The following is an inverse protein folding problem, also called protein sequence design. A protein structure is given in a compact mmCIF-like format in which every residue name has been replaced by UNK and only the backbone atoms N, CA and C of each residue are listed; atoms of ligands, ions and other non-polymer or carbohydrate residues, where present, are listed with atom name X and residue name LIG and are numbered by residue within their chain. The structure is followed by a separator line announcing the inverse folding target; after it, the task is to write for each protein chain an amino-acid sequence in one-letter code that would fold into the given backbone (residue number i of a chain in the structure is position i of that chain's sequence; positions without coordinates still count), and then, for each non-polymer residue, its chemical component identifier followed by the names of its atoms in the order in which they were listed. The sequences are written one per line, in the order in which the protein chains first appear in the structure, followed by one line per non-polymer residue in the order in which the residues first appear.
data_IF_189111123852
#
_entry.id   IF_189111123852
#
_cell.length_a   1.000
_cell.length_b   1.000
_cell.length_c   1.000
_cell.angle_alpha   90.00
_cell.angle_beta   90.00
_cell.angle_gamma   90.00
#
_symmetry.space_group_name_H-M   'P 1'
#
loop_
_entity.id
_entity.type
_entity.pdbx_description
1 polymer ?
#
# COMPACT_ATOMS: atom_id res chain seq x y z
N UNK A 1 13.14 -21.33 0.22
CA UNK A 1 13.86 -19.80 -0.12
C UNK A 1 13.20 -18.68 -1.16
N UNK A 2 12.95 -17.58 -0.79
CA UNK A 2 12.11 -16.41 -0.45
C UNK A 2 12.55 -15.98 -2.13
N UNK A 3 11.56 -15.35 -2.70
CA UNK A 3 11.38 -15.15 -4.17
C UNK A 3 12.62 -13.65 -4.25
N UNK A 4 13.38 -13.87 -5.10
CA UNK A 4 14.60 -12.75 -5.54
C UNK A 4 14.15 -11.67 -5.22
N UNK A 5 13.01 -11.22 -5.43
CA UNK A 5 12.72 -9.23 -5.86
C UNK A 5 11.98 -9.12 -5.08
N UNK A 6 10.97 -8.93 -3.95
CA UNK A 6 10.29 -9.38 -2.69
C UNK A 6 10.42 -7.61 -2.78
N UNK A 7 8.85 -6.47 -2.39
CA UNK A 7 8.89 -5.84 -1.82
C UNK A 7 7.36 -5.23 -0.83
N UNK A 8 7.08 -4.56 -0.01
CA UNK A 8 5.96 -4.14 0.51
C UNK A 8 5.82 -2.77 0.91
N UNK A 9 4.75 -2.17 0.48
CA UNK A 9 4.24 -0.90 0.96
C UNK A 9 2.99 -0.81 1.73
N UNK A 10 2.84 0.10 2.15
CA UNK A 10 1.25 0.91 2.67
C UNK A 10 1.18 2.07 2.48
N UNK A 11 -0.12 2.28 1.74
CA UNK A 11 -0.28 3.54 1.64
C UNK A 11 -1.75 3.71 2.56
N UNK A 12 -1.39 5.07 3.64
CA UNK A 12 -2.15 5.48 4.81
C UNK A 12 -2.51 7.12 3.91
N UNK A 13 -3.94 7.14 4.04
CA UNK A 13 -4.51 8.25 4.17
C UNK A 13 -5.44 9.04 5.23
N UNK A 14 -5.19 10.38 5.49
CA UNK A 14 -5.93 10.95 6.28
C UNK A 14 -4.99 10.80 8.12
N UNK A 15 -5.30 12.00 9.07
CA UNK A 15 -6.99 12.60 8.74
C UNK A 15 -6.58 13.65 7.53
N UNK A 16 -7.53 13.97 7.42
CA UNK A 16 -7.60 15.17 5.74
C UNK A 16 -6.91 15.15 5.21
N UNK A 17 -6.35 16.13 3.97
CA UNK A 17 -5.81 15.62 2.72
C UNK A 17 -4.36 15.54 2.89
N UNK A 18 -3.63 14.72 3.83
CA UNK A 18 -2.84 14.33 3.85
C UNK A 18 -2.53 12.55 3.59
N UNK A 19 -1.09 12.12 2.73
CA UNK A 19 -1.35 10.95 2.78
C UNK A 19 0.27 10.27 3.04
N UNK A 20 0.56 9.15 3.44
CA UNK A 20 1.84 8.23 3.66
C UNK A 20 1.96 7.40 2.93
N UNK A 21 3.13 6.98 2.56
CA UNK A 21 3.70 5.55 1.87
C UNK A 21 5.00 5.47 2.38
N UNK A 22 4.75 3.96 3.09
CA UNK A 22 5.78 3.36 3.64
C UNK A 22 5.98 2.03 3.21
N UNK A 23 7.42 2.23 2.27
CA UNK A 23 8.01 1.30 1.33
C UNK A 23 9.26 0.52 2.21
N UNK A 24 8.70 -1.15 1.59
CA UNK A 24 9.73 -2.12 2.27
C UNK A 24 10.26 -3.01 0.93
N UNK A 25 11.99 -2.86 0.57
CA UNK A 25 12.53 -2.62 -0.65
C UNK A 25 12.69 -5.07 -0.51
N UNK A 26 12.29 -4.89 1.06
CA UNK A 26 12.02 -6.71 0.99
C UNK A 26 11.42 -6.82 2.05
N UNK A 27 11.53 -8.60 2.19
CA UNK A 27 10.79 -8.58 3.33
C UNK A 27 10.97 -8.13 4.52
N UNK A 28 9.75 -7.37 5.27
CA UNK A 28 9.79 -6.50 6.96
C UNK A 28 10.55 -7.86 7.98
N UNK A 29 11.46 -6.51 8.24
CA UNK A 29 12.51 -7.32 9.14
C UNK A 29 13.52 -6.63 9.89
N UNK A 30 13.81 -6.57 10.87
CA UNK A 30 14.84 -5.76 11.64
C UNK A 30 15.93 -5.09 11.00
N UNK A 31 16.42 -5.77 10.19
CA UNK A 31 17.39 -5.47 8.79
C UNK A 31 17.64 -4.25 7.62
N UNK A 32 16.26 -4.82 7.31
CA UNK A 32 15.10 -3.94 5.68
C UNK A 32 14.68 -2.70 6.27
N UNK A 33 15.10 -1.64 5.76
CA UNK A 33 15.23 -0.37 5.87
C UNK A 33 13.34 0.11 5.17
N UNK A 34 12.51 0.86 6.18
CA UNK A 34 11.36 1.40 5.92
C UNK A 34 11.51 3.14 4.85
N UNK A 35 11.56 2.81 3.50
CA UNK A 35 11.03 4.33 3.02
C UNK A 35 9.79 5.17 2.94
N UNK A 36 9.48 6.46 3.81
CA UNK A 36 8.81 7.02 4.08
C UNK A 36 8.45 8.13 2.92
N UNK A 37 7.51 8.64 2.60
CA UNK A 37 7.40 9.42 1.88
C UNK A 37 5.62 9.62 2.20
N UNK A 38 5.58 11.39 2.24
CA UNK A 38 4.39 12.07 2.38
C UNK A 38 4.46 13.00 1.12
N UNK A 39 2.99 12.81 1.23
CA UNK A 39 1.75 13.51 -0.02
C UNK A 39 0.59 14.15 0.38
N UNK A 40 0.33 15.03 -0.13
CA UNK A 40 -0.90 16.06 -0.36
C UNK A 40 -1.99 15.31 -0.73
N UNK A 41 -3.43 14.89 -1.22
CA UNK A 41 -4.30 14.25 -1.48
C UNK A 41 -5.52 15.48 -1.63
N UNK A 42 -5.72 16.28 -2.97
CA UNK A 42 -6.89 16.51 -3.20
C UNK A 42 -8.26 16.50 -2.31
N UNK A 43 -8.89 17.49 -1.37
CA UNK A 43 -9.84 17.35 -0.62
C UNK A 43 -11.22 16.78 -1.96
N UNK A 44 -11.21 16.83 -2.80
CA UNK A 44 -12.01 16.54 -4.28
C UNK A 44 -11.36 15.26 -4.92
N UNK A 45 -10.44 14.41 -4.38
CA UNK A 45 -10.13 13.27 -4.85
C UNK A 45 -10.11 12.13 -3.70
N UNK A 46 -10.29 12.58 -2.29
CA UNK A 46 -10.63 12.38 -1.45
C UNK A 46 -12.48 11.68 -0.92
N UNK A 47 -12.81 12.67 -1.89
CA UNK A 47 -14.33 13.03 -2.01
C UNK A 47 -14.79 12.16 -3.04
N UNK A 48 -14.06 11.68 -4.02
CA UNK A 48 -14.48 10.65 -5.24
C UNK A 48 -14.44 9.35 -4.75
N UNK A 49 -13.13 9.54 -3.89
CA UNK A 49 -12.76 7.94 -3.27
C UNK A 49 -13.53 7.57 -2.28
N UNK A 50 -14.11 8.32 -1.41
CA UNK A 50 -15.61 8.13 -0.40
C UNK A 50 -16.62 7.59 -1.20
N UNK A 51 -17.34 8.62 -1.89
CA UNK A 51 -17.98 8.25 -2.79
C UNK A 51 -18.10 6.95 -3.92
N UNK A 52 -16.84 6.38 -4.24
CA UNK A 52 -16.70 5.10 -4.70
C UNK A 52 -16.86 4.15 -3.74
N UNK A 53 -15.96 4.57 -3.11
CA UNK A 53 -16.41 3.18 -1.65
C UNK A 53 -17.81 2.95 -0.97
N UNK A 54 -18.79 4.25 -1.37
CA UNK A 54 -20.04 3.72 -0.49
C UNK A 54 -20.84 3.54 -1.96
N UNK A 55 -20.53 3.42 -3.22
CA UNK A 55 -21.37 3.22 -4.08
C UNK A 55 -21.13 1.74 -4.55
N UNK A 56 -19.60 1.32 -3.94
CA UNK A 56 -18.94 -0.39 -4.20
C UNK A 56 -19.55 -1.18 -3.20
N UNK A 57 -20.79 -0.77 -2.15
CA UNK A 57 -20.65 -1.42 -1.19
C UNK A 57 -19.64 -1.73 -0.09
N UNK A 58 -18.47 -0.67 0.02
CA UNK A 58 -17.29 -1.29 0.42
C UNK A 58 -17.45 -0.78 2.36
N UNK A 59 -18.60 0.12 2.40
CA UNK A 59 -19.39 0.86 4.36
C UNK A 59 -20.04 -0.08 4.40
N UNK A 60 -20.83 -1.18 3.55
CA UNK A 60 -22.30 -1.73 4.35
C UNK A 60 -21.67 -2.88 4.33
N UNK A 61 -21.01 -3.73 3.61
CA UNK A 61 -21.20 -4.99 3.16
C UNK A 61 -19.99 -5.43 3.75
N UNK A 62 -19.71 -6.87 4.01
CA UNK A 62 -18.75 -7.81 4.79
C UNK A 62 -18.21 -8.55 3.34
N UNK A 63 -16.86 -7.76 3.45
CA UNK A 63 -16.25 -8.24 2.41
C UNK A 63 -15.42 -9.99 2.65
N UNK A 64 -15.99 -11.04 1.81
CA UNK A 64 -15.58 -12.46 1.63
C UNK A 64 -14.33 -12.28 1.26
N UNK A 65 -13.15 -13.18 1.81
CA UNK A 65 -11.90 -13.72 1.49
C UNK A 65 -12.16 -14.62 0.01
N UNK A 66 -11.73 -14.80 -0.55
CA UNK A 66 -11.88 -15.71 -1.49
C UNK A 66 -11.27 -17.39 -1.03
N UNK A 67 -11.32 -18.69 -0.89
CA UNK A 67 -11.17 -19.86 -0.50
C UNK A 67 -9.91 -20.41 -1.34
N UNK A 68 -10.09 -19.81 -2.93
CA UNK A 68 -8.68 -20.18 -3.59
C UNK A 68 -7.59 -18.68 -3.56
N UNK A 69 -6.65 -18.92 -2.64
CA UNK A 69 -5.63 -18.50 -2.45
C UNK A 69 -4.47 -18.71 -3.70
N UNK A 70 -4.09 -18.13 -4.27
CA UNK A 70 -3.05 -18.04 -5.32
C UNK A 70 -1.34 -18.10 -4.00
N UNK A 71 -0.62 -18.89 -4.29
CA UNK A 71 0.84 -18.94 -3.80
C UNK A 71 1.64 -18.52 -4.48
N UNK A 72 2.15 -17.37 -3.93
CA UNK A 72 3.00 -16.11 -3.96
C UNK A 72 2.54 -15.07 -5.42
N UNK A 73 1.40 -14.94 -5.25
CA UNK A 73 0.70 -13.72 -6.23
C UNK A 73 1.14 -12.35 -5.53
N UNK A 74 0.85 -11.43 -5.92
CA UNK A 74 1.08 -10.36 -5.82
C UNK A 74 -0.45 -10.05 -4.68
N UNK A 75 -0.50 -9.89 -3.06
CA UNK A 75 -1.43 -9.60 -2.24
C UNK A 75 -1.67 -8.10 -1.83
N UNK A 76 -2.71 -7.01 -2.11
CA UNK A 76 -2.99 -5.58 -1.94
C UNK A 76 -4.04 -5.87 -0.91
N UNK A 77 -3.66 -5.59 0.39
CA UNK A 77 -5.37 -5.32 1.21
C UNK A 77 -5.19 -3.84 1.54
N UNK A 78 -6.65 -3.67 1.98
CA UNK A 78 -6.90 -2.60 2.42
C UNK A 78 -7.79 -2.40 3.82
N UNK A 79 -7.49 -1.51 4.85
CA UNK A 79 -8.09 -1.28 5.91
C UNK A 79 -8.31 0.23 5.85
N UNK A 80 -9.86 0.40 6.00
CA UNK A 80 -10.35 1.86 6.07
C UNK A 80 -10.95 1.96 7.59
N UNK A 81 -10.61 3.52 8.17
CA UNK A 81 -11.59 3.26 9.33
C UNK A 81 -12.80 4.99 8.80
N UNK A 82 -13.84 4.67 9.07
CA UNK A 82 -15.02 5.83 8.56
C UNK A 82 -15.75 5.36 9.55
N UNK A 83 -16.46 6.77 10.22
CA UNK A 83 -17.25 6.63 11.07
C UNK A 83 -17.15 5.92 12.57
N UNK A 84 -15.87 5.78 12.85
CA UNK A 84 -15.31 5.09 13.78
C UNK A 84 -15.40 3.24 14.05
N UNK A 85 -15.75 3.22 12.51
CA UNK A 85 -15.31 1.89 12.13
C UNK A 85 -14.25 1.34 10.98
N UNK A 86 -13.71 0.14 11.59
CA UNK A 86 -12.63 -0.29 11.03
C UNK A 86 -13.23 -1.58 9.99
N UNK A 87 -12.58 -1.10 8.71
CA UNK A 87 -12.97 -1.96 7.66
C UNK A 87 -12.13 -2.72 7.39
N UNK A 88 -12.02 -4.29 7.19
CA UNK A 88 -10.81 -4.72 5.84
C UNK A 88 -11.05 -5.28 4.64
N UNK A 89 -10.78 -4.97 3.80
CA UNK A 89 -10.96 -6.03 2.60
C UNK A 89 -9.64 -6.46 2.96
N UNK A 90 -9.61 -7.78 2.09
CA UNK A 90 -8.71 -8.85 2.13
C UNK A 90 -7.95 -9.01 0.98
N UNK A 91 -6.79 -9.20 0.84
CA UNK A 91 -6.10 -9.28 -0.59
C UNK A 91 -6.75 -10.28 -1.59
N UNK A 92 -7.72 -11.04 -1.43
CA UNK A 92 -8.41 -11.95 -2.09
C UNK A 92 -9.71 -11.70 -1.55
N UNK A 93 -10.09 -11.26 -2.66
CA UNK A 93 -12.19 -11.11 -2.52
C UNK A 93 -12.93 -12.25 -3.48
N UNK A 94 -13.84 -12.76 -3.00
CA UNK A 94 -14.81 -13.79 -3.64
C UNK A 94 -15.10 -13.42 -4.97
N UNK A 95 -14.90 -14.01 -6.13
CA UNK A 95 -15.21 -13.48 -7.01
C UNK A 95 -16.51 -12.45 -7.57
N UNK A 96 -17.73 -12.30 -6.31
CA UNK A 96 -18.48 -11.75 -6.62
C UNK A 96 -18.17 -9.89 -6.36
N UNK A 97 -16.93 -9.90 -5.84
CA UNK A 97 -16.78 -8.65 -5.15
C UNK A 97 -14.92 -8.21 -5.66
N UNK A 98 -14.70 -8.95 -6.60
CA UNK A 98 -13.01 -8.35 -7.43
C UNK A 98 -13.12 -7.33 -7.77
N UNK A 99 -14.43 -6.89 -8.76
CA UNK A 99 -14.45 -5.81 -9.62
C UNK A 99 -14.34 -4.48 -8.76
N UNK A 100 -15.37 -4.88 -7.62
CA UNK A 100 -15.25 -3.73 -6.80
C UNK A 100 -13.84 -3.32 -6.39
N UNK A 101 -13.67 -4.21 -5.38
CA UNK A 101 -12.17 -3.91 -4.88
C UNK A 101 -11.30 -3.42 -5.78
N UNK A 102 -11.23 -4.01 -7.12
CA UNK A 102 -10.41 -3.64 -7.81
C UNK A 102 -10.35 -2.12 -8.26
N UNK A 103 -11.13 -1.30 -8.61
CA UNK A 103 -11.68 -0.12 -8.64
C UNK A 103 -11.29 0.44 -7.42
N UNK A 104 -11.39 0.04 -6.40
CA UNK A 104 -11.04 0.70 -4.59
C UNK A 104 -9.71 0.83 -4.78
N UNK A 105 -8.57 0.10 -5.16
CA UNK A 105 -7.45 -0.74 -4.92
C UNK A 105 -7.07 0.46 -6.34
N UNK A 106 -7.19 0.43 -7.59
CA UNK A 106 -6.94 1.43 -8.81
C UNK A 106 -6.90 2.82 -8.58
N UNK A 107 -8.09 3.21 -7.81
CA UNK A 107 -8.06 4.81 -7.40
C UNK A 107 -7.78 5.08 -6.28
N UNK A 108 -6.73 3.79 -5.27
CA UNK A 108 -6.28 4.78 -4.37
C UNK A 108 -4.93 4.92 -4.73
N UNK A 109 -4.14 3.80 -5.48
CA UNK A 109 -2.72 3.78 -6.12
C UNK A 109 -2.89 4.83 -6.82
N UNK A 110 -4.35 5.50 -7.59
CA UNK A 110 -3.99 6.80 -8.79
C UNK A 110 -3.56 8.04 -7.69
N UNK A 111 -4.35 7.86 -6.56
CA UNK A 111 -3.50 9.11 -5.21
C UNK A 111 -2.15 9.49 -4.99
N UNK A 112 -1.51 8.54 -5.09
CA UNK A 112 -0.12 8.47 -5.26
C UNK A 112 0.66 9.00 -6.18
N UNK A 113 1.15 10.67 -5.69
CA UNK A 113 1.98 10.98 -6.96
C UNK A 113 2.92 10.55 -7.82
N UNK A 114 2.77 10.25 -8.87
CA UNK A 114 3.90 9.57 -9.93
C UNK A 114 5.46 9.89 -9.54
N UNK A 115 5.93 11.42 -9.12
CA UNK A 115 7.54 11.69 -8.83
C UNK A 115 7.50 11.05 -7.52
N UNK A 116 6.66 10.47 -6.51
CA UNK A 116 6.83 9.73 -5.17
C UNK A 116 7.24 8.44 -5.62
N UNK A 117 6.56 7.54 -6.49
CA UNK A 117 6.32 6.30 -6.92
C UNK A 117 7.94 6.22 -7.91
N UNK A 118 8.25 6.67 -8.39
CA UNK A 118 9.79 6.67 -8.97
C UNK A 118 10.57 6.73 -8.84
N UNK A 119 10.53 7.98 -7.34
CA UNK A 119 11.67 7.95 -6.74
C UNK A 119 11.98 6.91 -6.21
N UNK A 120 10.97 6.07 -5.10
CA UNK A 120 10.87 4.66 -4.51
C UNK A 120 11.34 3.90 -4.84
N UNK A 121 10.83 3.77 -6.42
CA UNK A 121 11.54 2.50 -7.29
C UNK A 121 12.81 2.74 -7.57
N UNK A 122 13.21 3.74 -7.82
CA UNK A 122 14.79 3.99 -7.99
C UNK A 122 15.32 3.77 -7.11
N UNK A 123 15.12 4.03 -5.62
CA UNK A 123 15.57 3.67 -4.38
C UNK A 123 16.08 2.25 -4.40
N UNK A 124 14.38 1.01 -4.55
CA UNK A 124 14.77 -0.18 -5.09
C UNK A 124 15.50 -0.75 -5.58
N UNK A 125 15.94 0.09 -6.85
CA UNK A 125 16.85 -0.52 -7.47
C UNK A 125 18.04 -0.72 -7.23
N UNK A 126 18.03 0.60 -6.69
CA UNK A 126 19.40 0.66 -5.78
C UNK A 126 19.86 -0.23 -4.87
N UNK A 127 18.63 -0.54 -3.83
CA UNK A 127 18.96 -1.45 -2.95
C UNK A 127 18.75 -2.76 -3.54
N UNK A 128 18.36 -3.49 -4.66
CA UNK A 128 18.84 -4.73 -5.03
C UNK A 128 20.30 -4.41 -5.78
N UNK A 129 21.29 -3.38 -6.39
CA UNK A 129 22.43 -3.57 -6.88
C UNK A 129 22.86 -3.75 -5.78
N UNK A 130 23.21 -2.84 -4.55
CA UNK A 130 23.62 -3.17 -3.26
C UNK A 130 23.64 -4.70 -2.16
N UNK A 131 22.46 -5.15 -2.43
CA UNK A 131 22.40 -6.70 -1.65
C UNK A 131 22.87 -7.61 -3.15
N UNK A 132 22.75 -7.45 -4.22
CA UNK A 132 23.41 -8.50 -5.21
C UNK A 132 25.29 -8.36 -5.02
N UNK A 133 25.40 -6.93 -4.92
CA UNK A 133 26.85 -6.30 -4.91
C UNK A 133 27.66 -6.96 -3.42
N UNK A 134 26.47 -7.42 -2.43
CA UNK A 134 27.35 -7.94 -1.20
C UNK A 134 27.49 -6.15 0.11
N UNK A 135 26.87 -5.14 -0.59
CA UNK A 135 27.28 -4.14 0.47
C UNK A 135 25.89 -3.84 1.29
N UNK A 136 26.10 -3.10 2.27
CA UNK A 136 25.08 -2.73 3.26
C UNK A 136 24.34 -2.13 2.46
N UNK A 137 23.17 -1.72 2.12
CA UNK A 137 22.23 -0.85 1.95
C UNK A 137 22.51 0.44 2.66
N UNK A 138 22.57 1.84 2.18
CA UNK A 138 22.36 3.21 2.88
C UNK A 138 20.94 3.26 4.14
N UNK A 139 21.59 2.91 5.20
CA UNK A 139 20.17 3.05 6.39
C UNK A 139 19.87 4.40 6.38
N UNK A 140 18.56 4.78 5.83
CA UNK A 140 17.61 5.61 6.39
C UNK A 140 17.97 5.68 7.99
N UNK A 141 18.22 7.01 8.36
CA UNK A 141 18.72 7.41 9.98
C UNK A 141 17.45 7.00 10.67
N UNK A 142 16.98 6.29 11.56
CA UNK A 142 15.66 6.86 12.37
C UNK A 142 15.82 8.41 12.70
N UNK A 143 14.49 8.63 12.39
CA UNK A 143 13.82 10.40 12.58
C UNK A 143 13.47 9.54 13.82
N UNK A 144 14.24 9.70 15.35
CA UNK A 144 13.62 10.07 16.47
C UNK A 144 12.46 11.22 16.64
N UNK A 145 11.34 10.61 16.55
CA UNK A 145 10.37 11.74 16.97
C UNK A 145 10.57 11.65 18.78
N UNK A 146 10.68 12.89 19.25
CA UNK A 146 10.69 13.31 21.04
C UNK A 146 9.31 13.79 20.60
#
# INVERSE_FOLDING_TARGET
MPPLYHYEYAIHLGPGAQGLIEFWPDYPGADTPVWTETFEVANEDLDKLYALMGSQGLLIEAWLQSDDLPDGAPADSLQVTAEGRQIGVPSYVAPAHQEQAQAVYARIKALLPRPIWTHLMARYEQYQQDVLAGRQPAESTPTRFF
#
